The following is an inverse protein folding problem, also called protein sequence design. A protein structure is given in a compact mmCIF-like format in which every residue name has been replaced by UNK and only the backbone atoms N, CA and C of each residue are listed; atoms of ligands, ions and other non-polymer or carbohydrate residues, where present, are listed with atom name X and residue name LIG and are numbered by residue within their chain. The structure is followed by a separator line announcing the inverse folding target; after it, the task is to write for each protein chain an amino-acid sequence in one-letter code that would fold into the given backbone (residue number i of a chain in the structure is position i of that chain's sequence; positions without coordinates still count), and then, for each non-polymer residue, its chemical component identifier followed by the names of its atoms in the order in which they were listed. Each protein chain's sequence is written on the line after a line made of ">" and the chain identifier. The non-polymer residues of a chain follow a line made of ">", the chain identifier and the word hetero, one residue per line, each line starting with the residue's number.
data_IF_034306980489
#
_entry.id   IF_034306980489
#
_cell.length_a   1.000
_cell.length_b   1.000
_cell.length_c   1.000
_cell.angle_alpha   90.00
_cell.angle_beta   90.00
_cell.angle_gamma   90.00
#
_symmetry.space_group_name_H-M   'P 1'
#
loop_
_entity.id
_entity.type
_entity.pdbx_description
1 polymer ?
#
# COMPACT_ATOMS: atom_id res chain seq x y z
N UNK A 1 1.06 17.25 -46.52
CA UNK A 1 1.08 18.70 -46.55
C UNK A 1 1.63 19.58 -45.47
N UNK A 2 2.75 19.72 -45.36
CA UNK A 2 3.50 21.03 -44.43
C UNK A 2 2.91 22.19 -44.63
N UNK A 3 2.58 23.18 -43.71
CA UNK A 3 2.19 24.33 -43.75
C UNK A 3 2.99 25.21 -42.20
N UNK A 4 3.85 26.30 -42.56
CA UNK A 4 4.16 27.08 -41.66
C UNK A 4 3.77 28.05 -41.05
N UNK A 5 3.80 27.88 -39.44
CA UNK A 5 2.73 28.99 -38.89
C UNK A 5 3.68 29.54 -37.99
N UNK A 6 4.01 31.12 -37.91
CA UNK A 6 4.87 31.27 -37.21
C UNK A 6 3.95 32.85 -35.88
N UNK A 7 4.45 32.16 -34.69
CA UNK A 7 3.50 32.55 -33.44
C UNK A 7 4.80 32.93 -32.50
N UNK A 8 4.09 33.96 -31.50
CA UNK A 8 5.17 34.72 -30.81
C UNK A 8 4.85 33.49 -29.03
N UNK A 9 6.02 32.87 -28.69
CA UNK A 9 5.72 32.19 -27.45
C UNK A 9 6.68 32.80 -26.16
N UNK A 10 6.12 32.33 -25.01
CA UNK A 10 6.84 33.47 -23.95
C UNK A 10 8.50 32.63 -24.07
N UNK A 11 8.76 33.47 -22.96
CA UNK A 11 10.63 32.97 -23.42
C UNK A 11 10.43 31.57 -22.39
N UNK A 12 9.59 31.40 -21.64
CA UNK A 12 9.21 29.96 -20.37
C UNK A 12 9.07 28.68 -21.38
N UNK A 13 7.96 29.14 -22.56
CA UNK A 13 7.51 28.38 -23.19
C UNK A 13 8.66 27.82 -24.14
N UNK A 14 9.63 28.60 -24.87
CA UNK A 14 10.70 28.45 -25.34
C UNK A 14 11.32 27.56 -24.69
N UNK A 15 11.90 27.72 -23.58
CA UNK A 15 12.95 27.21 -22.36
C UNK A 15 12.62 25.88 -22.74
N UNK A 16 10.96 25.89 -22.44
CA UNK A 16 10.31 24.07 -21.81
C UNK A 16 10.01 23.16 -23.16
N UNK A 17 9.78 23.79 -24.45
CA UNK A 17 10.21 23.21 -25.40
C UNK A 17 11.05 22.25 -26.29
N UNK A 18 12.17 23.58 -26.04
CA UNK A 18 13.37 22.95 -25.98
C UNK A 18 14.47 22.23 -24.86
N UNK A 19 13.95 21.86 -24.23
CA UNK A 19 14.34 20.76 -23.22
C UNK A 19 13.41 19.71 -23.03
N UNK A 20 12.13 19.99 -23.49
CA UNK A 20 11.52 18.31 -23.69
C UNK A 20 11.96 18.06 -24.89
N UNK A 21 12.84 18.79 -25.92
CA UNK A 21 12.67 18.65 -27.60
C UNK A 21 14.07 17.61 -27.22
N UNK A 22 14.95 18.38 -26.28
CA UNK A 22 16.17 17.48 -26.01
C UNK A 22 16.53 16.07 -25.34
N UNK A 23 15.34 16.44 -24.20
CA UNK A 23 14.98 14.70 -23.41
C UNK A 23 14.57 13.86 -24.44
N UNK A 24 13.69 14.12 -25.11
CA UNK A 24 12.98 13.28 -26.12
C UNK A 24 13.73 12.93 -27.53
N UNK A 25 14.79 13.45 -28.08
CA UNK A 25 15.83 13.77 -29.04
C UNK A 25 14.45 13.76 -30.36
N UNK A 26 13.88 14.89 -30.27
CA UNK A 26 12.58 15.28 -31.67
C UNK A 26 12.75 16.49 -31.54
N UNK A 27 12.71 16.96 -33.01
CA UNK A 27 11.92 18.78 -33.08
C UNK A 27 11.35 19.02 -32.23
N UNK A 28 11.96 20.62 -32.01
CA UNK A 28 10.86 21.65 -31.31
C UNK A 28 9.35 22.11 -32.21
N UNK A 29 9.48 21.46 -33.33
CA UNK A 29 8.50 21.81 -34.25
C UNK A 29 7.38 20.42 -34.31
N UNK A 30 8.00 19.25 -33.86
CA UNK A 30 7.34 17.71 -33.49
C UNK A 30 6.70 18.11 -32.07
N UNK A 31 7.31 18.71 -31.45
CA UNK A 31 6.99 19.03 -29.57
C UNK A 31 5.62 19.63 -30.31
N UNK A 32 5.62 20.62 -30.58
CA UNK A 32 4.98 21.61 -30.55
C UNK A 32 3.78 21.12 -31.16
N UNK A 33 3.90 20.43 -32.77
CA UNK A 33 2.29 20.15 -33.40
C UNK A 33 2.20 18.71 -32.69
N UNK A 34 2.64 18.36 -31.46
CA UNK A 34 2.44 16.96 -30.89
C UNK A 34 1.43 17.90 -29.95
N UNK A 35 1.73 17.82 -29.51
CA UNK A 35 0.73 19.31 -28.20
C UNK A 35 -0.02 19.71 -28.37
N UNK A 36 0.26 20.24 -29.83
CA UNK A 36 -1.74 21.38 -30.53
C UNK A 36 -2.50 20.11 -30.76
N UNK A 37 -2.08 19.23 -31.24
CA UNK A 37 -3.00 17.93 -31.87
C UNK A 37 -3.57 17.32 -30.21
N UNK A 38 -3.00 17.29 -29.64
CA UNK A 38 -2.94 16.74 -28.31
C UNK A 38 -4.24 17.43 -27.58
N UNK A 39 -3.83 18.83 -27.77
CA UNK A 39 -4.65 19.96 -26.75
C UNK A 39 -6.49 19.91 -27.87
N UNK A 40 -6.29 19.97 -28.98
CA UNK A 40 -7.08 19.91 -29.65
C UNK A 40 -8.47 18.56 -29.82
N UNK A 41 -7.68 17.50 -29.65
CA UNK A 41 -7.92 16.39 -30.13
C UNK A 41 -9.05 16.16 -28.61
N UNK A 42 -10.36 15.87 -28.49
CA UNK A 42 -11.36 15.45 -27.55
C UNK A 42 -11.06 14.52 -26.97
N UNK A 43 -11.02 13.46 -27.64
CA UNK A 43 -10.79 11.83 -27.39
C UNK A 43 -9.51 12.02 -26.25
N UNK A 44 -8.17 12.79 -26.52
CA UNK A 44 -7.53 12.55 -25.94
C UNK A 44 -7.63 13.08 -24.05
N UNK A 45 -8.55 14.35 -23.87
CA UNK A 45 -8.72 14.77 -22.17
C UNK A 45 -9.52 13.38 -21.75
N UNK A 46 -11.25 12.98 -22.97
CA UNK A 46 -12.25 11.83 -22.15
C UNK A 46 -11.62 10.53 -21.99
N UNK A 47 -10.41 9.97 -23.09
CA UNK A 47 -9.88 9.18 -22.77
C UNK A 47 -9.10 9.06 -21.31
N UNK A 48 -7.70 10.06 -20.74
CA UNK A 48 -7.11 10.09 -19.58
C UNK A 48 -7.49 10.38 -18.67
N UNK A 49 -9.03 10.82 -18.88
CA UNK A 49 -10.06 11.01 -17.51
C UNK A 49 -10.93 9.62 -17.69
N UNK A 50 -10.71 8.79 -18.43
CA UNK A 50 -11.38 7.53 -18.13
C UNK A 50 -10.25 6.85 -17.88
N UNK A 51 -9.36 6.61 -18.14
CA UNK A 51 -8.41 5.70 -17.54
C UNK A 51 -7.79 6.66 -16.19
N UNK A 52 -8.09 7.24 -15.57
CA UNK A 52 -7.73 7.93 -14.12
C UNK A 52 -9.11 7.31 -13.39
N UNK A 53 -10.70 7.32 -14.22
CA UNK A 53 -11.66 6.90 -13.39
C UNK A 53 -11.49 5.27 -13.49
N UNK A 54 -11.26 4.42 -14.50
CA UNK A 54 -10.97 3.03 -14.02
C UNK A 54 -10.20 2.84 -13.05
N UNK A 55 -8.80 3.54 -12.86
CA UNK A 55 -7.55 3.14 -11.73
C UNK A 55 -8.13 3.54 -10.94
N UNK A 56 -9.37 4.52 -10.15
CA UNK A 56 -9.90 4.56 -9.12
C UNK A 56 -10.59 3.64 -8.73
N UNK A 57 -11.57 3.22 -9.66
CA UNK A 57 -12.09 2.04 -9.35
C UNK A 57 -11.95 0.51 -8.71
N UNK A 58 -10.76 0.52 -9.66
CA UNK A 58 -9.58 -0.65 -9.32
C UNK A 58 -9.39 -0.43 -7.48
N UNK A 59 -8.91 0.45 -7.91
CA UNK A 59 -8.04 0.99 -6.34
C UNK A 59 -9.58 0.86 -4.97
N UNK A 60 -10.20 1.66 -5.42
CA UNK A 60 -11.60 1.04 -4.45
C UNK A 60 -12.72 -0.62 -4.42
N UNK A 61 -12.48 -1.20 -4.82
CA UNK A 61 -12.46 -2.53 -5.61
C UNK A 61 -11.23 -3.35 -4.06
N UNK A 62 -10.49 -2.45 -4.69
CA UNK A 62 -8.81 -3.18 -3.75
C UNK A 62 -8.78 -2.68 -2.18
N UNK A 63 -9.51 -1.92 -1.47
CA UNK A 63 -9.47 -0.98 -0.88
C UNK A 63 -10.69 -1.96 -0.09
N UNK A 64 -12.20 -2.01 -0.57
CA UNK A 64 -12.81 -3.08 -0.35
C UNK A 64 -12.22 -3.98 0.40
N UNK A 65 -11.92 -5.24 -0.72
CA UNK A 65 -11.37 -6.16 -0.44
C UNK A 65 -10.64 -6.09 0.73
N UNK A 66 -9.48 -5.19 0.65
CA UNK A 66 -8.87 -5.10 1.94
C UNK A 66 -9.39 -5.04 3.29
N UNK A 67 -10.04 -4.35 3.22
CA UNK A 67 -10.93 -4.30 4.40
C UNK A 67 -11.86 -5.37 4.53
N UNK A 68 -12.50 -5.79 4.26
CA UNK A 68 -13.57 -7.44 4.07
C UNK A 68 -12.23 -8.37 4.64
N UNK A 69 -10.92 -8.77 4.44
CA UNK A 69 -9.89 -9.40 4.73
C UNK A 69 -9.81 -8.73 5.94
N UNK A 70 -9.81 -7.46 6.62
CA UNK A 70 -8.85 -7.20 7.73
C UNK A 70 -10.18 -7.13 8.93
N UNK A 71 -11.62 -7.40 8.06
CA UNK A 71 -12.42 -7.72 9.43
C UNK A 71 -12.41 -9.12 9.62
N UNK A 72 -12.26 -10.44 8.45
CA UNK A 72 -11.86 -11.74 9.00
C UNK A 72 -10.97 -11.85 9.32
N UNK A 73 -9.77 -11.34 9.20
CA UNK A 73 -8.41 -11.40 10.21
C UNK A 73 -8.83 -11.14 11.48
N UNK A 74 -9.21 -9.93 11.74
CA UNK A 74 -9.45 -9.03 13.33
C UNK A 74 -11.15 -10.67 14.15
N UNK A 75 -11.29 -10.87 12.91
CA UNK A 75 -12.66 -11.73 13.60
C UNK A 75 -11.87 -13.18 13.78
N UNK A 76 -11.15 -13.88 13.33
CA UNK A 76 -10.53 -14.64 13.58
C UNK A 76 -9.13 -14.84 14.17
N UNK A 77 -8.75 -13.64 14.26
CA UNK A 77 -7.70 -13.23 15.66
C UNK A 77 -8.24 -13.37 16.80
N UNK A 78 -9.91 -12.53 17.10
CA UNK A 78 -10.13 -12.69 18.25
C UNK A 78 -10.90 -14.28 18.56
N UNK A 79 -11.49 -14.79 17.99
CA UNK A 79 -11.70 -16.40 18.10
C UNK A 79 -10.45 -17.25 18.34
N UNK A 80 -9.17 -17.24 17.85
CA UNK A 80 -7.91 -17.58 18.59
C UNK A 80 -7.49 -17.15 19.68
N UNK A 81 -7.74 -15.81 20.02
CA UNK A 81 -7.44 -15.86 21.34
C UNK A 81 -8.25 -15.73 22.82
N UNK A 82 -9.48 -15.90 22.00
CA UNK A 82 -10.55 -16.71 23.00
C UNK A 82 -10.80 -18.37 23.05
N UNK A 83 -9.96 -18.95 22.31
CA UNK A 83 -9.87 -20.39 22.06
C UNK A 83 -8.67 -20.59 22.81
N UNK A 84 -7.89 -20.03 22.54
CA UNK A 84 -6.51 -19.90 23.26
C UNK A 84 -5.98 -19.90 24.77
N UNK A 85 -7.09 -18.39 25.34
CA UNK A 85 -7.68 -18.58 26.48
C UNK A 85 -8.20 -19.41 27.04
N UNK A 86 -9.12 -19.96 26.49
CA UNK A 86 -10.86 -20.59 27.16
C UNK A 86 -10.07 -22.05 27.91
N UNK A 87 -9.06 -22.77 26.73
CA UNK A 87 -8.72 -24.17 27.57
C UNK A 87 -8.44 -24.92 26.07
N UNK A 88 -7.56 -25.60 26.15
CA UNK A 88 -6.56 -26.18 25.37
C UNK A 88 -6.77 -28.16 26.06
N UNK A 89 -7.62 -27.87 27.26
CA UNK A 89 -8.03 -29.27 27.66
C UNK A 89 -9.36 -29.30 28.38
N UNK A 90 -10.01 -30.51 27.89
CA UNK A 90 -11.28 -30.38 28.36
C UNK A 90 -11.50 -30.45 30.35
N UNK A 91 -11.72 -29.07 30.82
CA UNK A 91 -11.62 -28.96 32.58
C UNK A 91 -13.04 -29.96 32.69
N UNK A 92 -12.76 -30.21 33.84
CA UNK A 92 -14.09 -31.22 34.50
C UNK A 92 -14.97 -29.71 35.11
N UNK A 93 -16.36 -29.57 35.44
CA UNK A 93 -17.12 -28.37 35.57
C UNK A 93 -16.67 -27.90 36.88
N UNK A 94 -15.99 -28.58 37.94
CA UNK A 94 -15.66 -27.94 38.88
C UNK A 94 -14.33 -27.31 38.73
N UNK A 95 -13.62 -27.29 37.59
CA UNK A 95 -12.43 -26.02 37.66
C UNK A 95 -12.63 -25.25 36.73
N UNK A 96 -13.82 -25.12 36.07
CA UNK A 96 -14.04 -24.21 35.22
C UNK A 96 -14.33 -22.82 35.72
N UNK A 97 -14.54 -22.54 36.31
CA UNK A 97 -14.48 -20.74 37.54
C UNK A 97 -13.24 -20.44 37.31
N UNK A 98 -12.68 -21.65 38.29
CA UNK A 98 -10.51 -21.33 38.17
C UNK A 98 -10.13 -21.13 36.69
N UNK A 99 -10.48 -21.88 35.86
CA UNK A 99 -9.59 -21.62 34.26
C UNK A 99 -10.25 -20.19 33.55
N UNK A 100 -11.78 -20.06 33.77
CA UNK A 100 -12.38 -18.81 33.50
C UNK A 100 -11.77 -17.51 34.01
N UNK A 101 -10.95 -17.50 35.56
CA UNK A 101 -10.58 -16.94 35.87
C UNK A 101 -8.99 -16.65 35.16
N UNK A 102 -8.09 -17.60 35.51
CA UNK A 102 -6.86 -17.50 34.92
C UNK A 102 -6.42 -17.25 33.01
N UNK A 103 -8.04 -17.71 32.29
CA UNK A 103 -8.12 -17.02 31.44
C UNK A 103 -8.17 -15.44 31.54
N UNK A 104 -8.77 -15.00 31.83
CA UNK A 104 -9.24 -13.38 32.41
C UNK A 104 -7.70 -12.90 32.59
N UNK A 105 -6.82 -13.56 33.53
CA UNK A 105 -5.71 -12.68 33.84
C UNK A 105 -4.81 -12.71 32.65
N UNK A 106 -4.90 -13.79 32.01
CA UNK A 106 -3.77 -14.24 31.02
C UNK A 106 -4.29 -12.47 29.92
N UNK A 107 -5.23 -12.48 29.51
CA UNK A 107 -6.14 -12.12 28.69
C UNK A 107 -5.23 -10.00 29.20
N UNK A 108 -5.55 -10.14 30.44
CA UNK A 108 -4.92 -8.25 30.77
C UNK A 108 -3.79 -8.28 30.49
N UNK A 109 -3.02 -9.32 30.67
CA UNK A 109 -1.38 -9.21 30.54
C UNK A 109 -0.82 -9.32 28.82
N UNK A 110 -1.69 -9.70 28.36
CA UNK A 110 -1.59 -9.92 26.44
C UNK A 110 -2.32 -8.51 26.54
N UNK A 111 -3.11 -7.73 26.96
CA UNK A 111 -3.28 -6.53 26.51
C UNK A 111 -2.52 -5.37 26.89
N UNK A 112 -1.77 -5.47 28.16
CA UNK A 112 -0.82 -4.45 28.69
C UNK A 112 0.46 -4.85 27.02
N UNK A 113 1.13 -6.07 27.41
CA UNK A 113 1.78 -6.02 26.71
C UNK A 113 1.98 -5.66 24.87
N UNK A 114 0.30 -5.82 24.33
CA UNK A 114 0.79 -5.43 23.18
C UNK A 114 0.40 -3.66 23.50
N UNK A 115 -0.39 -2.84 23.93
CA UNK A 115 -0.37 -2.11 24.08
C UNK A 115 1.02 -1.36 24.51
N UNK A 116 2.17 -1.69 25.21
CA UNK A 116 3.18 -1.36 25.50
C UNK A 116 3.74 -1.29 24.27
N UNK A 117 3.87 -2.49 23.48
CA UNK A 117 4.52 -2.68 21.54
C UNK A 117 3.91 -1.44 20.89
N UNK A 118 2.76 -1.16 21.10
CA UNK A 118 2.30 -0.25 20.19
C UNK A 118 2.98 1.19 20.39
N UNK A 119 3.07 1.26 21.61
CA UNK A 119 3.36 2.38 21.97
C UNK A 119 4.88 2.99 21.50
N UNK A 120 5.77 1.66 21.83
CA UNK A 120 6.90 1.54 21.46
C UNK A 120 7.55 1.87 19.99
N UNK A 121 5.96 1.62 18.86
CA UNK A 121 6.56 1.81 17.75
C UNK A 121 7.08 0.79 16.77
N UNK A 122 7.43 -0.59 17.79
CA UNK A 122 8.08 -1.63 16.93
C UNK A 122 7.22 -2.77 16.52
N UNK A 123 6.74 -2.33 15.11
CA UNK A 123 6.09 -3.18 14.67
C UNK A 123 6.33 -4.98 14.31
N UNK A 124 5.88 -5.78 14.97
CA UNK A 124 6.21 -6.61 14.35
C UNK A 124 6.87 -7.51 13.05
N UNK A 125 6.17 -6.59 11.98
CA UNK A 125 6.54 -6.69 10.65
C UNK A 125 8.18 -6.58 10.76
N UNK A 126 8.56 -5.09 10.81
CA UNK A 126 9.85 -4.88 10.85
C UNK A 126 10.95 -5.72 11.10
N UNK A 127 10.59 -6.18 12.73
CA UNK A 127 11.04 -7.31 13.39
C UNK A 127 11.35 -8.60 12.28
N UNK A 128 10.20 -8.97 11.92
CA UNK A 128 10.29 -10.57 11.46
C UNK A 128 11.22 -9.70 9.88
N UNK A 129 11.34 -9.19 8.96
CA UNK A 129 11.93 -8.54 8.36
C UNK A 129 13.04 -8.92 8.87
N UNK A 130 13.94 -7.72 9.74
CA UNK A 130 14.90 -8.09 10.84
C UNK A 130 15.72 -9.35 10.79
N UNK A 131 14.82 -10.44 11.23
CA UNK A 131 15.23 -11.49 11.69
C UNK A 131 15.80 -12.38 10.69
N UNK A 132 14.67 -12.22 9.71
CA UNK A 132 14.79 -12.55 7.58
C UNK A 132 16.10 -12.16 7.68
N UNK A 133 16.48 -11.33 7.70
CA UNK A 133 17.81 -10.52 7.10
C UNK A 133 18.56 -11.12 7.93
N UNK A 134 19.00 -11.21 9.40
CA UNK A 134 19.76 -11.60 9.63
C UNK A 134 19.71 -13.08 9.66
N UNK A 135 19.01 -14.15 9.65
CA UNK A 135 18.78 -15.47 9.26
C UNK A 135 19.39 -15.35 7.76
N UNK A 136 19.21 -15.01 6.89
CA UNK A 136 19.97 -14.96 5.25
C UNK A 136 21.36 -14.79 5.64
N UNK A 137 22.11 -13.71 6.39
CA UNK A 137 23.45 -13.72 6.14
C UNK A 137 24.00 -14.23 7.60
N UNK A 138 23.35 -14.84 7.94
CA UNK A 138 24.43 -16.06 8.76
C UNK A 138 24.56 -17.66 7.62
N UNK A 139 23.91 -17.63 6.53
CA UNK A 139 24.06 -18.77 6.11
C UNK A 139 25.24 -18.18 4.60
N UNK A 140 25.95 -17.51 4.94
CA UNK A 140 27.22 -17.00 3.77
C UNK A 140 28.36 -16.68 4.85
N UNK A 141 28.50 -17.12 5.83
CA UNK A 141 29.77 -17.20 6.48
C UNK A 141 30.62 -18.34 6.38
N UNK A 142 31.59 -18.62 5.63
CA UNK A 142 32.26 -19.71 5.14
C UNK A 142 33.01 -20.96 6.39
N UNK A 143 32.76 -21.89 6.72
CA UNK A 143 33.42 -22.93 7.59
C UNK A 143 34.83 -22.65 7.00
#
# INVERSE_FOLDING_TARGET
>A
MTARLCLRLSPKSIAAISELAARKRITKAAVVETAVLSLISPDHNDQREAAISRRLDKIIRHNERLERNQIISSEAFMLFIRSWFAASSPIPQEALASAQAKGRERYKNFIEALSQRLHQGKSLNKELSEEERLSENKIDEPI
#
